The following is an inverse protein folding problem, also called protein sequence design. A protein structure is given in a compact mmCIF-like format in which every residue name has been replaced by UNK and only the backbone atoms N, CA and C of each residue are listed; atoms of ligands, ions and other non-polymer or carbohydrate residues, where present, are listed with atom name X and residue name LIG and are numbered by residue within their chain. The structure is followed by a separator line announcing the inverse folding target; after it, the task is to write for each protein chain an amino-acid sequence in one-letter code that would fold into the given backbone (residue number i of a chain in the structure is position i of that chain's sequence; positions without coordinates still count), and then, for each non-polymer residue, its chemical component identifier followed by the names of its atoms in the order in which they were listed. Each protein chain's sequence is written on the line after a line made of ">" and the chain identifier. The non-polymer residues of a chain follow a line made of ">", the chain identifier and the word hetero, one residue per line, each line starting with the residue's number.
data_IF_028694025248
#
_entry.id   IF_028694025248
#
_cell.length_a   1.000
_cell.length_b   1.000
_cell.length_c   1.000
_cell.angle_alpha   90.00
_cell.angle_beta   90.00
_cell.angle_gamma   90.00
#
_symmetry.space_group_name_H-M   'P 1'
#
loop_
_entity.id
_entity.type
_entity.pdbx_description
1 polymer ?
#
# COMPACT_ATOMS: atom_id res chain seq x y z
N UNK A 1 14.19 -10.67 2.27
CA UNK A 1 13.84 -10.33 1.21
C UNK A 1 13.84 -8.59 0.95
N UNK A 2 14.29 -8.28 -0.15
CA UNK A 2 14.54 -6.98 -0.21
C UNK A 2 13.31 -6.49 -1.26
N UNK A 3 12.69 -5.62 -1.24
CA UNK A 3 11.75 -4.84 -1.86
C UNK A 3 12.10 -3.20 -1.97
N UNK A 4 12.12 -2.81 -3.33
CA UNK A 4 12.13 -1.50 -3.76
C UNK A 4 10.74 -0.76 -4.00
N UNK A 5 10.54 0.34 -3.12
CA UNK A 5 9.21 0.90 -3.34
C UNK A 5 9.68 2.69 -3.30
N UNK A 6 9.16 2.94 -4.53
CA UNK A 6 9.96 4.75 -4.83
C UNK A 6 11.29 4.83 -4.31
N UNK A 7 12.01 4.21 -4.80
CA UNK A 7 13.19 4.36 -4.92
C UNK A 7 13.70 4.03 -3.36
N UNK A 8 13.42 3.76 -2.10
CA UNK A 8 13.56 2.85 -1.05
C UNK A 8 13.42 2.10 -1.03
N UNK A 9 14.38 1.39 -0.49
CA UNK A 9 14.84 -0.51 -0.24
C UNK A 9 14.39 -1.05 1.25
N UNK A 10 13.43 -2.11 1.34
CA UNK A 10 12.68 -2.17 2.66
C UNK A 10 13.50 -3.63 2.50
N UNK A 11 14.03 -4.25 3.76
CA UNK A 11 14.49 -5.70 4.09
C UNK A 11 13.15 -5.92 5.30
N UNK A 12 13.12 -7.70 4.64
CA UNK A 12 11.85 -8.02 5.30
C UNK A 12 12.61 -9.34 5.68
N UNK A 13 12.29 -10.29 6.76
CA UNK A 13 12.41 -10.96 6.98
C UNK A 13 12.18 -12.90 6.00
N UNK A 14 12.95 -13.09 5.79
CA UNK A 14 12.56 -14.46 4.77
C UNK A 14 11.36 -15.21 5.13
N UNK A 15 11.25 -14.82 6.23
CA UNK A 15 9.34 -15.83 6.55
C UNK A 15 8.32 -14.83 5.97
N UNK A 16 8.64 -13.61 5.48
CA UNK A 16 7.34 -12.99 5.32
C UNK A 16 6.96 -13.25 4.15
N UNK A 17 5.74 -13.50 3.71
CA UNK A 17 4.82 -13.12 2.53
C UNK A 17 4.87 -11.25 2.15
N UNK A 18 5.94 -11.08 1.15
CA UNK A 18 5.25 -9.41 1.16
C UNK A 18 5.52 -9.30 -0.68
N UNK A 19 4.57 -8.41 -1.13
CA UNK A 19 4.02 -8.26 -2.50
C UNK A 19 3.89 -6.39 -2.43
N UNK A 20 4.16 -6.27 -3.59
CA UNK A 20 3.43 -4.89 -4.09
C UNK A 20 2.19 -4.52 -4.91
N UNK A 21 1.16 -4.41 -4.08
CA UNK A 21 -0.37 -4.57 -4.18
C UNK A 21 -0.87 -3.81 -5.10
N UNK A 22 0.11 -2.81 -5.56
CA UNK A 22 -0.54 -1.81 -7.02
C UNK A 22 -0.19 -2.98 -8.04
N UNK A 23 0.59 -3.53 -8.28
CA UNK A 23 1.22 -4.75 -9.03
C UNK A 23 0.13 -5.37 -9.67
N UNK A 24 -0.74 -6.36 -8.33
CA UNK A 24 -2.16 -7.32 -8.41
C UNK A 24 -2.61 -6.85 -9.73
N UNK A 25 -2.62 -8.08 -10.21
CA UNK A 25 -3.73 -8.12 -11.75
C UNK A 25 -4.89 -7.82 -11.05
N UNK A 26 -5.94 -8.40 -10.23
CA UNK A 26 -6.79 -8.53 -9.15
C UNK A 26 -7.14 -6.50 -8.47
N UNK A 27 -5.56 -6.02 -8.48
CA UNK A 27 -5.89 -4.60 -7.92
C UNK A 27 -5.97 -4.02 -9.22
N UNK A 28 -5.63 -3.82 -10.26
CA UNK A 28 -5.54 -3.53 -11.41
C UNK A 28 -6.52 -3.46 -12.64
N UNK A 29 -7.26 -4.66 -12.58
CA UNK A 29 -8.37 -4.84 -13.47
C UNK A 29 -9.74 -4.84 -12.90
N UNK A 30 -10.26 -5.39 -11.54
CA UNK A 30 -11.13 -5.42 -11.29
C UNK A 30 -11.29 -4.53 -10.05
N UNK A 31 -10.26 -4.21 -9.39
CA UNK A 31 -10.75 -3.16 -7.78
C UNK A 31 -10.65 -1.68 -8.15
N UNK A 32 -9.47 -1.31 -9.52
CA UNK A 32 -9.45 0.28 -9.35
C UNK A 32 -10.59 0.67 -10.37
N UNK A 33 -11.34 -0.41 -10.69
CA UNK A 33 -12.19 -0.07 -11.48
C UNK A 33 -13.78 0.03 -10.84
N UNK A 34 -13.56 -0.20 -9.37
CA UNK A 34 -15.12 -0.46 -8.87
C UNK A 34 -15.48 1.08 -8.34
N UNK A 35 -14.65 1.37 -8.17
CA UNK A 35 -15.06 3.58 -8.11
C UNK A 35 -13.57 4.32 -8.41
N UNK A 36 -14.18 5.64 -9.08
CA UNK A 36 -13.27 6.38 -9.51
C UNK A 36 -12.49 6.91 -8.27
N UNK A 37 -11.32 6.96 -8.39
CA UNK A 37 -10.08 7.61 -7.47
C UNK A 37 -9.99 6.22 -6.47
N UNK A 38 -10.34 4.91 -6.51
CA UNK A 38 -9.44 3.94 -5.38
C UNK A 38 -8.17 3.71 -5.39
N UNK A 39 -7.69 3.96 -4.64
CA UNK A 39 -5.73 4.17 -4.19
C UNK A 39 -5.69 2.57 -3.34
N UNK A 40 -4.63 1.62 -3.79
CA UNK A 40 -4.31 0.58 -3.10
C UNK A 40 -3.17 1.20 -1.84
N UNK A 41 -2.48 0.14 -1.18
CA UNK A 41 -1.38 0.72 -0.35
C UNK A 41 -0.32 0.25 -1.28
N UNK A 42 0.69 0.83 -1.15
CA UNK A 42 2.43 0.14 -2.14
C UNK A 42 2.35 -0.97 -2.10
N UNK A 43 2.28 -1.69 -0.20
CA UNK A 43 2.85 -3.16 -0.23
C UNK A 43 1.72 -4.03 0.67
N UNK A 44 1.35 -5.04 0.20
CA UNK A 44 1.17 -5.89 1.39
C UNK A 44 1.91 -7.23 1.62
N UNK A 45 2.18 -7.17 3.50
CA UNK A 45 2.93 -8.08 3.90
C UNK A 45 1.95 -8.98 4.87
N UNK A 46 2.32 -10.23 4.99
CA UNK A 46 1.80 -11.17 5.36
C UNK A 46 2.94 -12.13 6.79
N UNK A 47 2.81 -11.64 8.49
CA UNK A 47 3.71 -12.68 8.95
C UNK A 47 2.83 -12.96 10.03
N UNK A 48 3.02 -14.32 10.25
CA UNK A 48 2.11 -15.71 11.04
C UNK A 48 0.64 -15.08 10.85
N UNK A 49 0.22 -14.51 11.87
CA UNK A 49 -1.36 -14.02 11.60
C UNK A 49 -1.74 -13.11 11.60
N UNK A 50 -0.83 -12.08 11.72
CA UNK A 50 -1.11 -10.58 10.64
C UNK A 50 -0.89 -10.04 9.75
N UNK A 51 -1.71 -9.88 8.59
CA UNK A 51 -1.56 -8.86 7.60
C UNK A 51 -1.62 -7.50 7.59
N UNK A 52 -0.39 -6.90 7.21
CA UNK A 52 0.21 -5.13 7.01
C UNK A 52 -0.02 -4.81 6.01
N UNK A 53 -0.69 -3.66 5.38
CA UNK A 53 -1.25 -2.78 4.96
C UNK A 53 -0.02 -1.76 5.19
N UNK A 54 0.77 -1.82 3.73
CA UNK A 54 1.68 -0.40 3.95
C UNK A 54 1.91 0.56 2.80
N UNK A 55 1.73 2.04 3.25
CA UNK A 55 2.04 2.73 2.71
C UNK A 55 3.26 3.77 2.86
N UNK A 56 3.83 3.94 1.96
CA UNK A 56 5.06 4.51 2.30
C UNK A 56 5.45 5.96 1.27
N UNK A 57 5.76 6.86 2.02
CA UNK A 57 6.09 8.16 1.68
C UNK A 57 7.33 8.63 1.84
N UNK A 58 8.16 9.10 1.00
CA UNK A 58 9.47 9.86 1.15
C UNK A 58 9.29 10.96 1.71
N UNK A 59 9.64 11.85 2.73
CA UNK A 59 9.25 13.44 2.74
C UNK A 59 11.13 13.90 2.88
N UNK A 60 11.78 13.44 2.68
CA UNK A 60 12.93 13.62 2.35
C UNK A 60 13.38 14.42 0.78
N UNK A 61 12.30 14.09 -0.01
CA UNK A 61 12.47 14.83 -1.33
C UNK A 61 11.39 15.59 -1.62
N UNK A 62 10.25 15.34 -1.08
CA UNK A 62 8.91 15.94 -0.95
C UNK A 62 8.33 16.66 0.27
N UNK A 63 8.46 18.11 0.59
CA UNK A 63 7.78 18.31 1.82
C UNK A 63 5.92 17.64 1.60
N UNK A 64 5.82 17.29 2.11
CA UNK A 64 3.53 17.36 2.39
C UNK A 64 3.25 18.76 1.87
N UNK A 65 2.52 18.36 0.34
CA UNK A 65 1.84 19.51 0.22
C UNK A 65 0.17 19.25 0.12
N UNK A 66 -0.17 17.74 0.67
CA UNK A 66 -1.61 17.69 0.45
C UNK A 66 -2.37 18.22 1.77
N UNK A 67 -3.09 19.09 2.09
CA UNK A 67 -3.84 19.50 2.99
C UNK A 67 -4.78 18.61 3.71
N UNK A 68 -4.80 16.78 3.58
CA UNK A 68 -5.44 15.67 4.00
C UNK A 68 -4.37 15.51 4.87
N UNK A 69 -5.39 14.88 6.31
CA UNK A 69 -4.24 14.68 7.45
C UNK A 69 -3.57 13.30 7.09
N UNK A 70 -2.83 12.44 7.32
CA UNK A 70 -2.06 11.46 7.02
C UNK A 70 -2.84 10.35 7.38
N UNK A 71 -3.58 10.19 8.85
CA UNK A 71 -3.98 9.17 9.08
C UNK A 71 -5.42 9.15 8.32
N UNK A 72 -5.99 9.98 7.86
CA UNK A 72 -7.12 9.58 6.66
C UNK A 72 -6.84 9.20 5.13
N UNK A 73 -5.80 10.04 4.73
CA UNK A 73 -5.30 9.44 3.85
C UNK A 73 -4.99 7.61 3.80
N UNK A 74 -4.01 7.43 4.56
CA UNK A 74 -4.05 5.67 5.51
C UNK A 74 -5.30 5.03 5.03
N UNK A 75 -6.33 6.03 6.24
CA UNK A 75 -7.48 5.31 6.73
C UNK A 75 -8.52 4.80 5.26
N UNK A 76 -8.29 5.72 4.12
CA UNK A 76 -8.79 5.92 2.72
C UNK A 76 -8.64 4.30 1.62
N UNK A 77 -7.39 4.31 2.08
CA UNK A 77 -6.52 3.45 1.10
C UNK A 77 -6.50 2.20 1.78
N UNK A 78 -6.35 2.19 2.88
CA UNK A 78 -6.70 0.34 3.76
C UNK A 78 -8.17 0.17 3.77
N UNK A 79 -9.71 1.09 4.08
CA UNK A 79 -11.00 1.09 3.91
C UNK A 79 -11.08 0.50 2.60
N UNK A 80 -10.42 1.07 1.88
CA UNK A 80 -10.86 0.53 -0.27
C UNK A 80 -10.39 -1.38 0.11
N UNK A 81 -9.19 -1.39 0.36
CA UNK A 81 -8.78 -2.93 0.07
C UNK A 81 -9.34 -3.88 1.11
N UNK A 82 -9.77 -3.12 2.21
CA UNK A 82 -11.21 -4.38 2.93
C UNK A 82 -12.62 -4.27 2.83
N UNK A 83 -13.22 -3.13 2.28
CA UNK A 83 -14.50 -2.91 1.38
C UNK A 83 -15.03 -3.13 0.33
N UNK A 84 -13.63 -3.92 -0.61
CA UNK A 84 -14.01 -4.66 -1.79
C UNK A 84 -14.65 -5.81 -1.49
N UNK A 85 -15.90 -5.68 -2.42
CA UNK A 85 -16.80 -6.97 -2.20
C UNK A 85 -16.39 -7.68 -3.67
#
# INVERSE_FOLDING_TARGET
>A
MRVKVDGIIFDFPDSWQVSKYDNWAFYRHHFSTMLDGIKGVDLIAIARQDIWLIEVKDYRQSRRTKAQYLAEEVTEKVLYIIAAK
#
